data_IF_271822285350
#
_entry.id   IF_271822285350
#
_cell.length_a   1.000
_cell.length_b   1.000
_cell.length_c   1.000
_cell.angle_alpha   90.00
_cell.angle_beta   90.00
_cell.angle_gamma   90.00
#
_symmetry.space_group_name_H-M   'P 1'
#
loop_
_entity.id
_entity.type
_entity.pdbx_description
1 polymer ?
#
# COMPACT_ATOMS: atom_id res chain seq x y z
N UNK A 1 4.77 -8.12 -19.51
CA UNK A 1 4.58 -6.68 -18.57
C UNK A 1 4.30 -6.18 -18.54
N UNK A 2 3.58 -5.65 -17.12
CA UNK A 2 3.43 -4.48 -17.36
C UNK A 2 3.50 -3.06 -17.37
N UNK A 3 2.80 -2.23 -18.50
CA UNK A 3 2.92 -1.14 -18.93
C UNK A 3 4.20 0.26 -18.28
N UNK A 4 3.89 0.16 -16.76
CA UNK A 4 4.87 1.02 -16.23
C UNK A 4 6.24 0.27 -15.63
N UNK A 5 6.07 -0.96 -15.39
CA UNK A 5 7.22 -1.46 -15.67
C UNK A 5 8.28 -1.45 -16.78
N UNK A 6 7.46 -1.72 -18.02
CA UNK A 6 7.91 -1.25 -19.35
C UNK A 6 8.93 -0.15 -19.26
N UNK A 7 8.21 1.40 -18.65
CA UNK A 7 8.72 2.64 -18.53
C UNK A 7 9.80 2.67 -17.84
N UNK A 8 9.76 2.10 -16.57
CA UNK A 8 10.65 2.31 -15.82
C UNK A 8 12.22 0.91 -16.23
N UNK A 9 11.54 -0.10 -16.81
CA UNK A 9 12.99 -1.09 -16.95
C UNK A 9 13.20 -1.77 -18.06
N UNK A 10 12.64 -0.88 -19.24
CA UNK A 10 12.60 -1.70 -20.63
C UNK A 10 13.64 -1.42 -21.19
N UNK A 11 14.06 -1.69 -22.53
CA UNK A 11 15.12 -1.24 -23.34
C UNK A 11 15.68 -0.18 -23.19
N UNK A 12 14.48 0.83 -23.23
CA UNK A 12 14.66 2.32 -23.35
C UNK A 12 14.23 2.59 -22.24
N UNK A 13 14.06 2.13 -20.86
CA UNK A 13 13.65 2.32 -19.55
C UNK A 13 14.12 3.55 -18.44
N UNK A 14 14.23 4.57 -17.97
CA UNK A 14 14.05 5.11 -17.20
C UNK A 14 15.45 4.99 -16.19
N UNK A 15 15.14 3.64 -16.05
CA UNK A 15 16.61 3.23 -14.81
C UNK A 15 17.37 2.74 -15.53
N UNK A 16 17.44 2.41 -16.41
CA UNK A 16 18.63 2.23 -17.44
C UNK A 16 19.67 3.48 -17.72
N UNK A 17 18.30 4.30 -18.45
CA UNK A 17 19.14 5.66 -18.86
C UNK A 17 20.01 6.43 -17.55
N UNK A 18 19.55 6.25 -16.07
CA UNK A 18 20.33 6.45 -15.36
C UNK A 18 21.42 6.03 -15.04
N UNK A 19 21.73 4.70 -15.59
CA UNK A 19 22.80 3.89 -15.00
C UNK A 19 22.67 3.10 -13.56
N UNK A 20 21.34 2.95 -13.37
CA UNK A 20 20.80 2.41 -11.84
C UNK A 20 20.10 1.18 -11.95
N UNK A 21 20.65 0.26 -13.42
CA UNK A 21 19.69 -0.90 -13.64
C UNK A 21 21.57 -1.56 -13.58
N UNK A 22 21.18 -2.77 -12.43
CA UNK A 22 22.32 -3.97 -12.50
C UNK A 22 22.97 -4.49 -14.09
N UNK A 23 24.00 -4.35 -14.23
CA UNK A 23 24.56 -4.91 -15.07
C UNK A 23 24.27 -6.48 -15.47
N UNK A 24 23.78 -7.52 -15.05
CA UNK A 24 22.84 -8.36 -15.27
C UNK A 24 21.73 -9.12 -15.38
N UNK A 25 20.95 -10.02 -15.51
CA UNK A 25 19.53 -10.25 -15.76
C UNK A 25 19.56 -11.14 -14.18
N UNK A 26 20.44 -11.64 -14.26
CA UNK A 26 20.55 -12.18 -13.27
C UNK A 26 20.50 -11.37 -11.57
N UNK A 27 21.31 -10.29 -11.28
CA UNK A 27 21.62 -9.72 -10.48
C UNK A 27 20.05 -8.45 -10.73
N UNK A 28 19.41 -8.19 -11.57
CA UNK A 28 18.29 -7.75 -11.86
C UNK A 28 17.14 -8.28 -10.77
N UNK A 29 16.88 -9.89 -11.29
CA UNK A 29 16.27 -10.78 -10.34
C UNK A 29 16.68 -10.79 -8.71
N UNK A 30 18.06 -10.92 -8.60
CA UNK A 30 18.03 -10.84 -6.88
C UNK A 30 17.57 -9.21 -6.64
N UNK A 31 17.88 -8.52 -7.24
CA UNK A 31 17.25 -6.66 -6.72
C UNK A 31 16.16 -7.09 -6.62
N UNK A 32 14.93 -7.30 -7.70
CA UNK A 32 13.94 -7.83 -7.93
C UNK A 32 13.38 -8.35 -5.98
N UNK A 33 13.49 -10.13 -6.27
CA UNK A 33 13.56 -10.72 -4.83
C UNK A 33 13.57 -9.82 -3.78
N UNK A 34 14.84 -9.40 -3.24
CA UNK A 34 15.04 -8.64 -2.09
C UNK A 34 14.01 -7.33 -2.28
N UNK A 35 13.14 -6.76 -2.94
CA UNK A 35 12.63 -5.74 -2.95
C UNK A 35 11.19 -6.25 -2.45
N UNK A 36 10.99 -7.43 -2.89
CA UNK A 36 9.54 -7.58 -3.06
C UNK A 36 9.70 -8.66 -1.77
N UNK A 37 10.60 -9.02 -1.08
CA UNK A 37 10.53 -9.61 0.21
C UNK A 37 10.75 -8.54 1.70
N UNK A 38 11.46 -7.42 0.98
CA UNK A 38 11.68 -5.84 1.89
C UNK A 38 9.88 -5.41 1.92
N UNK A 39 8.88 -5.64 0.75
CA UNK A 39 7.66 -4.54 0.65
C UNK A 39 7.11 -5.75 0.90
N UNK A 40 7.00 -6.94 1.44
CA UNK A 40 5.99 -7.69 2.05
C UNK A 40 6.20 -7.92 3.55
N UNK A 41 7.57 -7.42 4.13
CA UNK A 41 7.65 -7.45 5.97
C UNK A 41 7.29 -6.04 5.89
N UNK A 42 7.56 -5.15 5.47
CA UNK A 42 7.15 -3.59 5.66
C UNK A 42 5.46 -3.74 5.58
N UNK A 43 4.71 -4.16 4.70
CA UNK A 43 3.49 -4.34 4.17
C UNK A 43 2.75 -4.96 5.59
N UNK A 44 3.35 -6.16 5.98
CA UNK A 44 2.97 -6.62 7.14
C UNK A 44 2.71 -5.58 8.36
N UNK A 45 3.85 -4.77 8.71
CA UNK A 45 4.15 -3.83 9.42
C UNK A 45 3.27 -2.38 9.27
N UNK A 46 2.71 -2.40 8.17
CA UNK A 46 1.96 -1.28 7.53
C UNK A 46 0.62 -1.87 8.05
N UNK A 47 0.34 -2.83 7.81
CA UNK A 47 -1.07 -3.78 8.00
C UNK A 47 -1.13 -3.23 9.65
N UNK A 48 -0.12 -3.89 10.82
CA UNK A 48 -0.35 -3.42 11.63
C UNK A 48 -0.13 -2.39 12.39
N UNK A 49 0.27 -0.95 11.75
CA UNK A 49 0.13 -0.10 12.05
C UNK A 49 -1.22 0.29 11.58
N UNK A 50 -1.59 0.30 10.39
CA UNK A 50 -2.94 0.57 10.43
C UNK A 50 -4.19 0.44 11.31
N UNK A 51 -3.92 -0.68 11.37
CA UNK A 51 -5.22 -1.73 12.42
C UNK A 51 -4.91 -0.51 13.65
N UNK A 52 -3.89 -0.68 13.99
CA UNK A 52 -3.69 0.36 15.22
C UNK A 52 -3.95 1.23 15.23
N UNK A 53 -3.86 2.31 13.93
CA UNK A 53 -4.55 3.59 13.39
C UNK A 53 -5.77 3.70 13.79
N UNK A 54 -6.75 2.40 13.03
CA UNK A 54 -7.79 2.40 12.60
C UNK A 54 -8.52 1.96 14.20
N UNK A 55 -7.89 1.51 15.39
CA UNK A 55 -8.83 1.20 16.25
C UNK A 55 -8.70 2.54 17.45
N UNK A 56 -7.82 3.52 17.02
CA UNK A 56 -7.49 4.77 17.51
C UNK A 56 -9.06 5.57 16.90
N UNK A 57 -9.04 5.34 15.48
CA UNK A 57 -9.97 6.36 14.89
C UNK A 57 -11.29 5.82 15.42
N UNK A 58 -11.89 4.99 15.67
CA UNK A 58 -13.18 4.42 16.10
C UNK A 58 -13.28 4.98 17.63
N UNK A 59 -12.39 4.85 18.83
CA UNK A 59 -12.67 6.06 19.65
C UNK A 59 -12.92 7.43 19.47
N UNK A 60 -12.17 7.91 18.39
CA UNK A 60 -11.81 8.87 17.80
C UNK A 60 -14.08 9.68 17.99
N UNK A 61 -14.22 8.45 16.72
CA UNK A 61 -15.58 8.37 16.33
C UNK A 61 -16.80 8.34 17.42
N UNK A 62 -16.65 7.28 17.94
CA UNK A 62 -17.61 7.24 19.22
C UNK A 62 -17.35 8.10 20.41
N UNK A 63 -16.25 9.25 20.16
CA UNK A 63 -16.52 10.83 20.59
C UNK A 63 -15.51 10.67 22.16
N UNK A 64 -14.44 9.86 22.31
CA UNK A 64 -13.44 10.04 23.00
C UNK A 64 -12.36 10.36 21.92
N UNK A 65 -11.81 11.73 22.33
CA UNK A 65 -10.89 12.59 21.68
C UNK A 65 -9.16 12.28 22.06
N UNK A 66 -9.45 11.94 23.36
CA UNK A 66 -8.26 11.73 24.52
C UNK A 66 -6.78 11.21 23.34
N UNK A 67 -6.93 10.19 22.87
CA UNK A 67 -6.07 9.45 21.52
C UNK A 67 -6.29 10.43 20.28
N UNK A 68 -6.31 11.57 20.40
CA UNK A 68 -6.39 12.05 18.96
C UNK A 68 -4.43 12.79 18.67
N UNK A 69 -3.80 12.71 19.28
CA UNK A 69 -3.01 13.15 19.17
C UNK A 69 -2.14 11.72 18.60
N UNK A 70 -2.14 10.73 19.05
CA UNK A 70 -2.03 8.62 18.63
C UNK A 70 -2.33 8.88 17.17
N UNK A 71 -3.29 9.12 17.00
CA UNK A 71 -4.16 8.66 15.75
C UNK A 71 -3.49 9.93 15.01
N UNK A 72 -3.51 11.06 14.81
CA UNK A 72 -2.39 11.52 13.94
C UNK A 72 -1.13 11.20 13.77
N UNK A 73 -0.69 11.53 14.83
CA UNK A 73 0.71 9.99 14.73
C UNK A 73 0.91 9.24 13.84
N UNK A 74 -0.08 8.02 14.59
CA UNK A 74 0.57 6.87 13.86
C UNK A 74 -0.43 6.92 12.71
N UNK A 75 -0.93 8.20 11.78
CA UNK A 75 -1.37 8.45 10.42
C UNK A 75 -0.43 8.52 9.70
N UNK A 76 0.60 9.46 10.09
CA UNK A 76 2.11 10.00 9.15
C UNK A 76 3.03 8.53 9.54
N UNK A 77 2.72 7.67 10.27
CA UNK A 77 3.48 6.76 10.33
C UNK A 77 3.49 5.53 9.83
N UNK A 78 1.61 5.24 9.61
CA UNK A 78 1.33 3.79 9.38
C UNK A 78 1.25 4.46 7.29
N UNK A 79 1.21 5.42 7.17
CA UNK A 79 1.02 6.69 5.19
C UNK A 79 2.78 6.14 5.18
N UNK A 80 3.80 6.86 5.83
CA UNK A 80 5.02 6.36 5.33
C UNK A 80 5.17 5.52 5.22
N UNK A 81 5.61 4.09 6.19
CA UNK A 81 5.51 3.01 6.10
C UNK A 81 5.08 2.11 4.82
N UNK A 82 3.71 2.83 4.59
CA UNK A 82 2.81 2.44 3.50
C UNK A 82 3.38 2.52 2.40
N UNK A 83 3.63 3.84 1.56
CA UNK A 83 4.06 4.26 1.04
C UNK A 83 5.64 3.80 0.60
N UNK A 84 6.69 3.52 1.67
CA UNK A 84 8.19 2.78 2.00
C UNK A 84 7.16 1.53 1.23
N UNK A 85 6.56 0.63 1.42
CA UNK A 85 6.60 -0.34 1.00
C UNK A 85 5.93 -0.63 -0.70
N UNK A 86 4.98 0.20 -0.79
CA UNK A 86 4.03 0.30 -2.21
C UNK A 86 5.39 0.34 -3.13
N UNK A 87 6.17 1.43 -3.36
CA UNK A 87 7.23 1.82 -3.58
C UNK A 87 8.67 0.56 -4.25
N UNK A 88 9.09 -0.19 -2.95
CA UNK A 88 9.73 -1.23 -3.46
C UNK A 88 8.64 -2.00 -4.88
N UNK A 89 7.46 -2.31 -4.07
CA UNK A 89 6.58 -3.31 -5.35
C UNK A 89 6.59 -2.50 -6.68
N UNK A 90 6.20 -1.37 -6.48
CA UNK A 90 5.90 -0.46 -7.88
C UNK A 90 7.02 -0.65 -8.70
N UNK A 91 8.36 -0.37 -8.09
CA UNK A 91 10.02 -0.09 -8.69
C UNK A 91 10.37 -1.31 -9.20
N UNK A 92 10.56 -2.20 -8.72
CA UNK A 92 10.75 -3.70 -8.91
C UNK A 92 11.24 -3.83 -10.40
N UNK A 93 12.01 -4.58 -10.27
CA UNK A 93 12.89 -5.21 -11.58
C UNK A 93 11.51 -5.68 -12.20
N UNK A 94 11.25 -6.12 -13.81
CA UNK A 94 10.80 -7.25 -14.40
C UNK A 94 10.69 -8.31 -14.08
N UNK A 95 9.53 -9.26 -13.50
CA UNK A 95 9.57 -10.57 -13.23
C UNK A 95 10.26 -11.51 -14.30
N UNK A 96 10.96 -12.49 -14.33
CA UNK A 96 10.73 -13.66 -15.39
C UNK A 96 10.05 -14.11 -15.90
N UNK A 97 8.81 -14.79 -15.55
CA UNK A 97 7.34 -14.88 -16.10
C UNK A 97 6.35 -14.09 -15.80
N UNK A 98 5.30 -14.33 -16.58
CA UNK A 98 4.07 -13.30 -16.40
C UNK A 98 2.94 -14.37 -16.58
N UNK A 99 2.17 -15.18 -15.49
CA UNK A 99 1.23 -15.84 -15.69
C UNK A 99 -0.31 -14.83 -16.01
N UNK A 100 -0.56 -15.51 -17.05
CA UNK A 100 -2.01 -14.98 -17.80
C UNK A 100 -2.97 -15.52 -16.80
N UNK A 101 -3.21 -16.87 -16.36
CA UNK A 101 -4.03 -17.27 -15.25
C UNK A 101 -4.94 -16.61 -14.06
N UNK A 102 -5.72 -16.81 -13.29
CA UNK A 102 -5.80 -16.02 -12.35
C UNK A 102 -5.08 -16.57 -11.28
N UNK A 103 -4.39 -16.40 -10.70
CA UNK A 103 -3.71 -16.76 -9.20
C UNK A 103 -3.70 -15.59 -8.21
N UNK A 104 -3.53 -16.11 -6.85
CA UNK A 104 -3.52 -15.55 -5.62
C UNK A 104 -2.86 -14.35 -6.18
N UNK A 105 -1.61 -14.11 -6.67
CA UNK A 105 -0.99 -13.03 -7.15
C UNK A 105 -1.63 -12.10 -8.00
N UNK A 106 -2.21 -12.57 -9.18
CA UNK A 106 -3.27 -11.34 -9.70
C UNK A 106 -4.40 -11.10 -9.08
N UNK A 107 -4.68 -11.46 -7.45
CA UNK A 107 -5.71 -10.97 -7.32
C UNK A 107 -4.97 -10.23 -6.41
N UNK A 108 -3.95 -10.07 -5.30
CA UNK A 108 -3.31 -9.23 -4.59
C UNK A 108 -3.37 -8.10 -5.70
N UNK A 109 -2.76 -8.06 -6.88
CA UNK A 109 -2.20 -6.76 -7.57
C UNK A 109 -3.94 -6.03 -8.20
N UNK A 110 -5.40 -6.83 -7.87
CA UNK A 110 -6.38 -5.88 -8.04
C UNK A 110 -7.01 -5.36 -6.75
N UNK A 111 -6.71 -6.12 -5.71
CA UNK A 111 -6.18 -5.46 -4.30
C UNK A 111 -5.88 -4.20 -4.13
N UNK A 112 -4.91 -4.18 -5.11
CA UNK A 112 -3.66 -3.44 -4.35
C UNK A 112 -4.29 -1.66 -5.39
N UNK A 113 -4.80 -2.04 -6.22
CA UNK A 113 -5.65 -0.63 -6.60
C UNK A 113 -6.56 -0.34 -5.81
N UNK A 114 -6.95 -0.79 -4.68
CA UNK A 114 -8.03 -0.73 -3.77
C UNK A 114 -7.32 -0.12 -2.63
N UNK A 115 -6.42 -0.73 -2.12
CA UNK A 115 -5.79 -0.44 -0.70
C UNK A 115 -4.94 0.85 -1.57
N UNK A 116 -4.45 0.91 -2.11
CA UNK A 116 -3.66 2.33 -2.68
C UNK A 116 -4.48 3.39 -2.75
N UNK A 117 -5.49 3.32 -3.63
CA UNK A 117 -6.45 4.67 -3.37
C UNK A 117 -7.05 4.93 -1.60
N UNK A 118 -7.24 3.70 -0.99
CA UNK A 118 -8.28 4.04 0.15
C UNK A 118 -6.60 4.80 0.83
N UNK A 119 -5.31 4.31 0.63
CA UNK A 119 -4.60 4.57 1.39
C UNK A 119 -4.38 6.05 1.12
N UNK A 120 -4.17 6.53 -0.54
CA UNK A 120 -4.20 7.90 -0.57
C UNK A 120 -5.42 9.03 0.26
N UNK A 121 -6.34 8.38 -0.21
CA UNK A 121 -8.02 9.17 -0.08
C UNK A 121 -8.01 9.34 1.62
N UNK A 122 -7.65 8.83 2.84
CA UNK A 122 -8.10 8.42 4.39
C UNK A 122 -7.35 9.77 4.54
N UNK A 123 -6.36 10.51 4.02
CA UNK A 123 -5.60 11.61 4.96
C UNK A 123 -6.15 12.72 4.66
N UNK A 124 -6.55 13.05 3.38
CA UNK A 124 -7.62 13.70 2.32
C UNK A 124 -8.69 14.71 3.15
N UNK A 125 -9.31 12.80 3.41
CA UNK A 125 -10.67 12.65 4.10
C UNK A 125 -10.85 13.09 5.79
N UNK A 126 -9.43 12.71 6.53
CA UNK A 126 -9.39 13.37 8.06
C UNK A 126 -9.40 14.45 8.07
N UNK A 127 -8.69 15.02 6.83
CA UNK A 127 -7.94 16.89 7.15
C UNK A 127 -10.17 17.30 6.60
N UNK A 128 -10.85 16.63 6.09
CA UNK A 128 -12.38 17.54 5.74
C UNK A 128 -13.14 17.66 6.52
N UNK A 129 -13.08 16.06 7.65
CA UNK A 129 -13.87 16.54 8.61
C UNK A 129 -14.14 17.46 9.45
N UNK A 130 -12.73 18.59 9.62
CA UNK A 130 -12.43 19.63 10.59
C UNK A 130 -13.53 20.62 10.09
N UNK A 131 -13.41 20.63 8.43
CA UNK A 131 -13.65 21.42 7.37
C UNK A 131 -15.56 21.23 6.96
N UNK A 132 -15.93 20.27 7.38
CA UNK A 132 -17.63 19.22 7.03
C UNK A 132 -18.34 20.41 7.90
N UNK A 133 -19.77 20.86 6.83
CA UNK A 133 -20.68 21.23 7.37
C UNK A 133 -21.48 20.20 7.81
N UNK A 134 -21.47 19.02 7.25
CA UNK A 134 -21.80 17.60 8.03
C UNK A 134 -20.83 16.91 8.57
N UNK A 135 -20.30 16.84 9.97
CA UNK A 135 -19.03 16.08 10.19
C UNK A 135 -19.84 15.12 10.85
N UNK A 136 -20.66 14.65 11.31
CA UNK A 136 -21.39 13.13 10.96
C UNK A 136 -21.01 12.29 9.59
N UNK A 137 -21.61 12.63 8.63
CA UNK A 137 -21.20 11.96 7.14
C UNK A 137 -19.95 12.53 6.85
N UNK A 138 -18.91 13.32 6.96
CA UNK A 138 -16.98 13.16 7.01
C UNK A 138 -16.89 12.11 7.51
N UNK A 139 -17.05 11.93 9.00
CA UNK A 139 -16.37 10.70 10.11
C UNK A 139 -17.13 9.65 9.33
N UNK A 140 -18.11 9.08 8.85
CA UNK A 140 -19.05 7.76 8.53
C UNK A 140 -18.19 7.83 6.95
N UNK A 141 -17.97 8.33 6.42
CA UNK A 141 -16.87 8.64 5.08
C UNK A 141 -15.70 7.56 5.15
N UNK A 142 -15.11 8.85 5.90
CA UNK A 142 -13.44 8.52 6.13
C UNK A 142 -13.60 7.23 6.59
N UNK A 143 -14.13 6.53 8.05
CA UNK A 143 -14.58 5.57 8.22
C UNK A 143 -14.30 4.62 7.45
N UNK A 144 -15.88 4.49 6.77
CA UNK A 144 -16.06 3.75 5.67
C UNK A 144 -14.76 3.14 4.83
N UNK A 145 -13.94 4.45 4.25
CA UNK A 145 -12.88 4.17 3.50
C UNK A 145 -11.74 3.78 4.08
N UNK A 146 -11.68 3.59 5.55
CA UNK A 146 -10.52 3.42 6.01
C UNK A 146 -11.06 1.68 6.34
N UNK A 147 -12.31 1.39 6.85
CA UNK A 147 -12.40 0.19 7.15
C UNK A 147 -12.04 -0.74 5.57
N UNK A 148 -12.85 -0.38 3.76
CA UNK A 148 -12.58 -1.04 2.88
C UNK A 148 -11.26 -0.86 3.06
N UNK A 149 -9.96 0.03 3.17
CA UNK A 149 -8.36 -0.36 2.83
C UNK A 149 -8.02 -1.14 3.90
N UNK A 150 -8.15 -1.55 5.16
CA UNK A 150 -8.11 -2.02 6.04
C UNK A 150 -8.58 -3.41 5.18
N UNK A 151 -9.82 -4.05 5.04
CA UNK A 151 -9.98 -5.19 4.88
C UNK A 151 -9.70 -5.60 3.54
N UNK A 152 -9.55 -4.82 2.51
CA UNK A 152 -8.36 -5.25 1.26
C UNK A 152 -7.09 -5.49 1.45
N UNK A 153 -6.38 -4.59 2.56
CA UNK A 153 -5.13 -4.99 2.72
C UNK A 153 -4.93 -6.37 3.64
N UNK A 154 -5.60 -6.56 4.34
CA UNK A 154 -5.65 -7.81 4.96
C UNK A 154 -5.82 -9.37 4.04
N UNK A 155 -7.24 -8.60 3.60
CA UNK A 155 -7.44 -10.01 2.07
C UNK A 155 -6.01 -10.21 1.27
N UNK A 156 -5.57 -8.76 1.00
CA UNK A 156 -4.16 -8.78 0.32
C UNK A 156 -2.83 -9.69 0.99
N UNK A 157 -3.08 -9.45 2.25
CA UNK A 157 -2.02 -10.03 2.92
C UNK A 157 -2.48 -12.16 3.05
N UNK A 158 -3.37 -12.12 3.53
CA UNK A 158 -3.81 -13.39 3.74
C UNK A 158 -3.29 -14.18 2.05
N UNK A 159 -3.57 -13.99 0.73
CA UNK A 159 -3.34 -14.37 -0.44
C UNK A 159 -1.95 -14.49 -0.62
N UNK A 160 -0.79 -14.06 -0.06
CA UNK A 160 0.47 -14.28 -0.12
C UNK A 160 1.01 -15.37 0.99
N UNK A 161 -0.07 -15.99 1.44
CA UNK A 161 0.86 -17.26 2.44
C UNK A 161 -0.28 -18.21 1.53
N UNK A 162 -1.20 -18.07 0.87
CA UNK A 162 -1.80 -19.62 -0.01
C UNK A 162 -0.79 -19.94 -0.66
N UNK A 163 -0.46 -21.50 -1.25
CA UNK A 163 -0.08 -21.83 -2.13
C UNK A 163 -0.08 -21.42 -3.90
N UNK A 164 1.01 -21.53 -4.75
CA UNK A 164 0.49 -21.03 -5.84
C UNK A 164 0.51 -22.23 -6.73
#
# INVERSE_FOLDING_TARGET
>A
MPFHTKILWGENGLIRKTNLAPATRKEEVELRVKMLQTHQKLALVSLGLLAYQYSLGLELADGDYSNLSSHKTFSKVTWSAYMTSASLSFFAPPALIYEKRVSSMKIHRWLSYIHFVGMMSIPVLGKNISTSTNRLTAITTHQNVATATLVSMILSGLLTILPY
#
